data_IF_387293342950
#
_entry.id   IF_387293342950
#
_cell.length_a   1.000
_cell.length_b   1.000
_cell.length_c   1.000
_cell.angle_alpha   90.00
_cell.angle_beta   90.00
_cell.angle_gamma   90.00
#
_symmetry.space_group_name_H-M   'P 1'
#
loop_
_entity.id
_entity.type
_entity.pdbx_description
1 polymer ?
#
# COMPACT_ATOMS: atom_id res chain seq x y z
N UNK A 1 6.84 -60.63 6.40
CA UNK A 1 7.20 -59.50 5.83
C UNK A 1 6.22 -58.37 5.88
N UNK A 2 5.90 -57.33 6.27
CA UNK A 2 4.67 -56.99 5.72
C UNK A 2 5.20 -55.82 4.68
N UNK A 3 4.37 -56.04 3.43
CA UNK A 3 4.42 -54.98 1.98
C UNK A 3 4.03 -53.73 2.95
N UNK A 4 5.06 -52.64 2.54
CA UNK A 4 5.11 -51.07 2.94
C UNK A 4 3.76 -50.59 1.68
N UNK A 5 2.82 -50.63 1.99
CA UNK A 5 1.65 -49.85 1.33
C UNK A 5 2.74 -48.32 1.47
N UNK A 6 3.21 -48.12 0.23
CA UNK A 6 2.89 -46.71 0.05
C UNK A 6 1.98 -46.20 -0.34
N UNK A 7 1.38 -45.15 0.39
CA UNK A 7 0.18 -44.22 -0.22
C UNK A 7 0.40 -43.77 -1.35
N UNK A 8 -0.16 -44.00 -2.08
CA UNK A 8 0.22 -42.66 -3.39
C UNK A 8 -0.51 -41.58 -3.38
N UNK A 9 0.16 -40.35 -3.66
CA UNK A 9 -0.48 -39.21 -3.04
C UNK A 9 -0.03 -38.08 -1.91
N UNK A 10 0.63 -39.41 -1.18
CA UNK A 10 0.80 -38.51 0.74
C UNK A 10 1.64 -37.96 0.36
N UNK A 11 3.65 -38.25 -0.59
CA UNK A 11 4.12 -37.09 -0.92
C UNK A 11 4.04 -36.15 -1.38
N UNK A 12 3.15 -36.10 -2.13
CA UNK A 12 1.92 -34.87 -2.72
C UNK A 12 1.40 -34.09 -1.95
N UNK A 13 0.61 -34.58 -1.24
CA UNK A 13 -0.28 -33.90 0.10
C UNK A 13 1.06 -33.69 0.59
N UNK A 14 2.53 -33.56 1.64
CA UNK A 14 2.93 -33.37 1.86
C UNK A 14 3.88 -32.02 1.72
N UNK A 15 3.86 -31.73 0.30
CA UNK A 15 4.54 -31.05 -0.30
C UNK A 15 3.83 -29.73 -0.65
N UNK A 16 2.29 -30.25 -0.59
CA UNK A 16 1.28 -29.17 -0.88
C UNK A 16 1.28 -28.38 0.67
N UNK A 17 0.83 -29.41 1.69
CA UNK A 17 1.19 -28.26 3.09
C UNK A 17 2.34 -28.00 3.00
N UNK A 18 3.65 -28.30 2.82
CA UNK A 18 4.67 -27.50 3.38
C UNK A 18 4.84 -26.20 2.34
N UNK A 19 4.25 -25.88 1.38
CA UNK A 19 3.90 -24.94 0.13
C UNK A 19 2.90 -23.86 0.61
N UNK A 20 1.99 -24.73 1.50
CA UNK A 20 0.82 -23.66 2.12
C UNK A 20 1.50 -23.41 3.56
N UNK A 21 2.31 -23.95 4.32
CA UNK A 21 2.74 -23.67 5.57
C UNK A 21 3.41 -22.16 4.84
N UNK A 22 4.25 -22.14 3.77
CA UNK A 22 4.98 -21.14 3.39
C UNK A 22 4.08 -20.31 2.38
N UNK A 23 3.27 -19.42 2.94
CA UNK A 23 2.68 -18.12 2.72
C UNK A 23 3.63 -17.50 1.50
N UNK A 24 3.78 -18.18 -0.05
CA UNK A 24 4.72 -17.11 -0.85
C UNK A 24 4.96 -16.07 -0.47
N UNK A 25 5.80 -15.26 -0.29
CA UNK A 25 6.08 -13.88 -0.29
C UNK A 25 5.45 -13.17 -1.51
N UNK A 26 5.71 -14.13 -2.82
CA UNK A 26 4.99 -13.29 -3.94
C UNK A 26 3.34 -13.13 -3.92
N UNK A 27 2.80 -14.28 -3.13
CA UNK A 27 1.08 -13.79 -3.11
C UNK A 27 0.85 -12.65 -2.34
N UNK A 28 1.63 -12.63 -1.31
CA UNK A 28 1.37 -11.21 -0.06
C UNK A 28 1.58 -10.39 -0.46
N UNK A 29 2.91 -10.07 -1.76
CA UNK A 29 3.48 -8.76 -2.09
C UNK A 29 2.26 -8.08 -2.97
N UNK A 30 1.60 -9.64 -4.06
CA UNK A 30 0.77 -9.15 -5.61
C UNK A 30 -0.41 -8.55 -4.57
N UNK A 31 -0.83 -9.14 -3.32
CA UNK A 31 -2.59 -8.69 -2.54
C UNK A 31 -2.22 -7.21 -2.12
N UNK A 32 -1.12 -7.39 -1.31
CA UNK A 32 -1.15 -5.98 -0.93
C UNK A 32 -0.46 -4.91 -1.93
N UNK A 33 -0.07 -5.10 -2.61
CA UNK A 33 0.24 -4.16 -3.70
C UNK A 33 -1.78 -3.77 -4.61
N UNK A 34 -1.96 -4.75 -4.49
CA UNK A 34 -3.41 -4.81 -5.43
C UNK A 34 -4.36 -3.11 -4.58
N UNK A 35 -4.11 -4.02 -3.13
CA UNK A 35 -5.13 -2.83 -1.66
C UNK A 35 -4.35 -1.68 -2.29
N UNK A 36 -3.02 -1.37 -2.34
CA UNK A 36 -2.60 -0.43 -2.42
C UNK A 36 -2.68 0.56 -3.48
N UNK A 37 -3.29 0.01 -4.19
CA UNK A 37 -3.17 0.56 -5.95
C UNK A 37 -4.88 1.34 -6.00
N UNK A 38 -5.83 0.88 -5.23
CA UNK A 38 -7.07 1.76 -5.11
C UNK A 38 -6.48 2.59 -3.94
N UNK A 39 -5.79 2.93 -3.03
CA UNK A 39 -5.66 3.88 -2.14
C UNK A 39 -5.04 4.67 -2.73
N UNK A 40 -3.86 4.54 -3.62
CA UNK A 40 -3.00 4.98 -4.49
C UNK A 40 -3.70 6.22 -5.98
N UNK A 41 -4.71 5.58 -6.55
CA UNK A 41 -6.06 5.82 -7.16
C UNK A 41 -6.70 6.96 -6.23
N UNK A 42 -7.62 6.54 -4.89
CA UNK A 42 -8.37 7.34 -4.14
C UNK A 42 -7.56 8.76 -4.18
N UNK A 43 -6.73 8.77 -3.55
CA UNK A 43 -5.46 9.60 -2.85
C UNK A 43 -5.28 10.63 -4.35
N UNK A 44 -4.84 10.18 -5.47
CA UNK A 44 -4.80 10.92 -5.86
C UNK A 44 -5.91 11.65 -7.02
N UNK A 45 -7.16 11.45 -6.86
CA UNK A 45 -8.71 11.69 -6.92
C UNK A 45 -8.76 12.60 -6.25
N UNK A 46 -8.76 12.62 -4.78
CA UNK A 46 -9.06 13.47 -3.59
C UNK A 46 -7.74 14.82 -3.31
N UNK A 47 -6.53 14.01 -3.69
CA UNK A 47 -6.01 15.64 -3.93
C UNK A 47 -5.96 16.66 -4.44
N UNK A 48 -5.69 18.50 -3.94
CA UNK A 48 -6.30 19.46 -4.92
C UNK A 48 -5.23 19.35 -5.85
N UNK A 49 -5.49 20.21 -7.65
CA UNK A 49 -4.62 19.86 -8.54
C UNK A 49 -3.34 20.99 -8.45
N UNK A 50 -3.95 22.10 -7.46
CA UNK A 50 -3.21 23.06 -7.44
C UNK A 50 -3.11 23.60 -9.12
N UNK A 51 -1.97 24.62 -8.93
CA UNK A 51 -1.73 25.16 -10.60
C UNK A 51 -0.62 24.23 -11.45
N UNK A 52 0.16 23.39 -10.67
CA UNK A 52 1.05 22.51 -11.36
C UNK A 52 0.98 21.25 -11.21
N UNK A 53 -0.39 20.77 -10.76
CA UNK A 53 -0.68 19.70 -10.42
C UNK A 53 0.47 18.71 -10.04
N UNK A 54 1.67 19.12 -9.71
CA UNK A 54 2.60 18.25 -8.96
C UNK A 54 1.92 17.21 -7.73
N UNK A 55 1.40 18.03 -7.14
CA UNK A 55 0.50 16.95 -5.29
C UNK A 55 0.36 16.04 -5.90
N UNK A 56 -0.50 15.85 -6.96
CA UNK A 56 -0.85 14.44 -6.98
C UNK A 56 0.07 13.49 -7.97
N UNK A 57 0.72 14.81 -8.75
CA UNK A 57 1.84 13.47 -9.44
C UNK A 57 2.79 13.21 -8.61
N UNK A 58 2.98 13.56 -7.54
CA UNK A 58 3.80 13.34 -5.93
C UNK A 58 3.18 12.07 -5.44
N UNK A 59 1.85 11.78 -5.42
CA UNK A 59 1.70 10.83 -4.28
C UNK A 59 1.62 9.50 -5.45
N UNK A 60 2.82 8.53 -4.56
CA UNK A 60 3.69 7.13 -5.37
C UNK A 60 2.89 6.35 -4.03
N UNK A 61 3.45 5.30 -4.21
CA UNK A 61 3.52 3.67 -3.40
C UNK A 61 4.97 3.51 -3.27
N UNK A 62 5.03 3.29 -2.15
CA UNK A 62 6.59 2.65 -1.62
C UNK A 62 6.56 1.35 -1.17
N UNK A 63 7.03 0.44 -1.43
CA UNK A 63 7.28 -0.73 -0.78
C UNK A 63 8.07 -0.97 0.41
N UNK A 64 7.62 -1.11 1.94
CA UNK A 64 8.33 -0.99 2.98
C UNK A 64 9.16 -2.06 2.64
N UNK A 65 10.40 -2.13 3.42
CA UNK A 65 11.43 -3.19 3.88
C UNK A 65 11.10 -4.64 4.50
N UNK A 66 11.26 -5.20 3.85
CA UNK A 66 10.74 -6.50 4.58
C UNK A 66 11.60 -7.00 5.82
N UNK A 67 11.28 -7.02 6.97
CA UNK A 67 11.47 -7.61 8.35
C UNK A 67 11.45 -8.74 8.99
N UNK A 68 10.21 -9.26 8.59
CA UNK A 68 9.78 -10.26 8.66
C UNK A 68 8.93 -11.19 7.49
N UNK A 69 9.16 -12.47 7.40
CA UNK A 69 8.53 -13.17 6.41
C UNK A 69 6.68 -13.72 6.49
N UNK A 70 6.59 -13.43 5.18
CA UNK A 70 4.61 -13.06 4.96
C UNK A 70 4.49 -11.24 5.30
N UNK A 71 4.62 -10.57 5.83
CA UNK A 71 4.61 -9.34 5.78
C UNK A 71 4.92 -8.53 4.38
N UNK A 72 4.05 -7.94 4.08
CA UNK A 72 3.88 -7.17 2.47
C UNK A 72 3.38 -5.98 2.87
N UNK A 73 4.21 -4.35 2.90
CA UNK A 73 3.37 -2.96 3.22
C UNK A 73 3.85 -2.32 2.28
N UNK A 74 2.62 -1.49 1.63
CA UNK A 74 2.75 -0.78 0.63
C UNK A 74 2.15 0.68 1.24
N UNK A 75 3.08 1.66 1.60
CA UNK A 75 3.15 2.87 1.64
C UNK A 75 2.66 3.68 0.50
N UNK A 76 1.12 4.87 1.19
CA UNK A 76 0.73 5.62 0.21
C UNK A 76 1.64 6.46 0.45
N UNK A 77 2.65 8.01 -0.28
CA UNK A 77 3.18 8.73 0.72
C UNK A 77 3.63 9.49 -0.30
N UNK A 78 4.35 10.87 -0.16
CA UNK A 78 4.89 12.01 -1.47
C UNK A 78 5.81 11.43 -1.30
N UNK A 79 6.14 11.64 -2.94
CA UNK A 79 7.35 11.27 -3.89
C UNK A 79 8.86 11.90 -2.55
N UNK A 80 9.59 11.42 -1.82
CA UNK A 80 10.75 11.91 -1.48
C UNK A 80 11.98 12.57 -2.67
N UNK A 81 11.53 12.23 -3.50
CA UNK A 81 12.34 12.79 -4.90
C UNK A 81 12.09 14.22 -4.97
N UNK A 82 10.78 14.44 -4.72
CA UNK A 82 9.93 15.80 -4.97
C UNK A 82 10.14 16.99 -3.78
N UNK A 83 10.97 16.42 -2.51
CA UNK A 83 11.29 17.24 -1.29
C UNK A 83 11.26 19.06 -1.48
N UNK A 84 12.01 18.99 -2.85
CA UNK A 84 12.66 20.58 -3.36
C UNK A 84 11.21 21.22 -3.78
N UNK A 85 10.42 20.76 -4.46
CA UNK A 85 9.62 21.40 -5.06
C UNK A 85 8.32 21.60 -3.51
N UNK A 86 8.15 20.21 -2.92
CA UNK A 86 7.15 20.55 -1.70
C UNK A 86 7.86 21.68 -0.59
N UNK A 87 9.08 21.20 -0.54
CA UNK A 87 9.92 22.03 1.35
C UNK A 87 9.93 23.59 0.70
N UNK A 88 9.39 24.06 1.94
CA UNK A 88 10.14 25.82 1.73
C UNK A 88 10.82 26.12 2.70
N UNK A 89 11.66 27.28 2.83
CA UNK A 89 12.33 27.68 4.34
C UNK A 89 11.85 29.07 4.07
N UNK A 90 11.15 29.59 5.11
CA UNK A 90 10.48 30.83 5.18
C UNK A 90 11.94 31.62 5.62
N UNK A 91 11.82 32.61 5.85
CA UNK A 91 12.63 33.57 6.07
C UNK A 91 13.29 34.09 7.30
N UNK A 92 12.61 33.15 8.29
CA UNK A 92 12.73 32.93 9.47
C UNK A 92 13.19 31.47 10.07
N UNK A 93 14.15 30.79 8.85
CA UNK A 93 14.31 29.52 9.07
C UNK A 93 13.25 28.17 9.05
N UNK A 94 11.39 28.46 9.39
CA UNK A 94 10.79 27.37 9.47
C UNK A 94 10.64 26.82 8.07
N UNK A 95 10.73 25.44 8.14
CA UNK A 95 10.53 24.57 6.63
C UNK A 95 8.58 24.49 7.25
N UNK A 96 8.09 24.70 5.90
CA UNK A 96 7.04 24.40 5.50
C UNK A 96 6.68 23.44 4.66
N UNK A 97 6.30 22.72 4.74
CA UNK A 97 5.70 21.47 3.95
C UNK A 97 4.39 21.67 3.28
N UNK A 98 4.37 21.90 1.90
CA UNK A 98 2.74 21.90 1.62
C UNK A 98 1.88 21.13 1.17
N UNK A 99 2.87 19.27 0.94
CA UNK A 99 1.27 18.59 0.78
C UNK A 99 0.75 17.85 2.26
N UNK A 100 1.93 18.74 3.69
CA UNK A 100 0.90 18.51 4.90
C UNK A 100 0.05 19.43 5.08
N UNK A 101 -0.01 20.83 4.84
CA UNK A 101 -0.69 21.72 5.00
C UNK A 101 -2.04 21.55 4.14
N UNK A 102 -1.70 20.81 2.99
CA UNK A 102 -3.14 19.83 2.42
C UNK A 102 -3.67 18.91 2.54
N UNK A 103 -2.76 18.28 3.49
CA UNK A 103 -3.53 17.15 3.94
C UNK A 103 -4.27 17.47 5.35
N UNK A 104 -3.67 18.21 5.83
CA UNK A 104 -4.32 18.42 7.49
C UNK A 104 -4.85 19.85 7.38
N UNK A 105 -4.54 20.97 6.91
CA UNK A 105 -5.12 22.18 7.22
C UNK A 105 -3.57 22.84 7.66
N UNK A 106 -3.90 24.58 7.56
CA UNK A 106 -3.17 25.15 8.26
C UNK A 106 -3.85 26.70 8.71
N UNK A 107 -2.88 27.63 9.91
CA UNK A 107 -3.38 28.55 10.32
C UNK A 107 -3.44 29.51 9.40
N UNK A 108 -4.51 31.29 9.00
CA UNK A 108 -3.90 31.86 8.53
C UNK A 108 -3.08 32.75 8.96
N UNK A 109 -2.37 33.31 8.47
CA UNK A 109 -1.55 34.78 8.88
C UNK A 109 -2.98 35.80 9.96
N UNK A 110 -3.95 35.60 9.78
CA UNK A 110 -4.93 36.44 10.23
C UNK A 110 -5.67 35.73 11.35
N UNK A 111 -5.15 34.58 11.47
CA UNK A 111 -5.51 33.80 12.79
C UNK A 111 -6.97 32.83 12.36
N UNK A 112 -7.20 32.46 11.04
CA UNK A 112 -8.30 31.88 10.47
C UNK A 112 -7.42 30.50 10.37
N UNK A 113 -8.38 29.47 10.24
CA UNK A 113 -7.86 27.76 9.42
C UNK A 113 -8.78 27.83 8.47
N UNK A 114 -7.36 27.09 7.53
CA UNK A 114 -8.25 26.50 6.28
C UNK A 114 -8.15 24.85 6.94
N UNK A 115 -9.46 24.17 6.52
CA UNK A 115 -9.29 22.98 6.50
C UNK A 115 -8.57 22.06 5.58
N UNK A 116 -7.50 20.77 5.61
CA UNK A 116 -7.20 19.96 5.06
C UNK A 116 -8.23 19.18 3.82
N UNK A 117 -7.45 18.89 2.95
CA UNK A 117 -8.69 17.68 1.66
C UNK A 117 -8.09 16.92 2.59
N UNK A 118 -7.83 15.97 3.49
CA UNK A 118 -7.71 14.54 3.68
C UNK A 118 -7.10 13.71 2.62
N UNK A 119 -6.56 13.78 2.05
CA UNK A 119 -6.67 12.97 0.37
C UNK A 119 -5.61 11.78 0.67
N UNK A 120 -4.74 11.68 1.82
CA UNK A 120 -4.33 10.10 1.84
C UNK A 120 -5.13 9.69 3.02
N UNK A 121 -5.96 10.05 4.24
CA UNK A 121 -6.28 9.55 5.36
C UNK A 121 -7.90 9.30 4.20
N UNK A 122 -8.20 9.84 3.86
CA UNK A 122 -9.40 9.59 3.59
C UNK A 122 -9.31 8.91 2.10
N UNK A 123 -8.69 8.17 1.32
CA UNK A 123 -8.36 7.22 0.39
C UNK A 123 -8.05 6.05 1.28
N UNK A 124 -8.04 5.91 2.52
CA UNK A 124 -7.67 4.48 3.03
C UNK A 124 -9.28 3.96 3.65
N UNK A 125 -9.36 4.94 4.75
CA UNK A 125 -10.69 5.21 5.41
C UNK A 125 -12.19 5.26 4.63
N UNK A 126 -12.44 5.65 3.31
CA UNK A 126 -13.41 5.60 2.16
C UNK A 126 -13.40 4.56 1.44
N UNK A 127 -12.42 3.79 1.29
CA UNK A 127 -12.18 2.64 0.52
C UNK A 127 -11.50 1.14 1.34
N UNK A 128 -11.67 1.29 2.68
CA UNK A 128 -11.02 0.32 3.74
C UNK A 128 -11.78 -1.04 3.47
N UNK A 129 -12.95 -1.51 3.26
CA UNK A 129 -13.90 -2.52 2.54
C UNK A 129 -13.17 -2.91 1.60
N UNK A 130 -13.03 -2.02 0.26
CA UNK A 130 -12.50 -2.37 -0.64
C UNK A 130 -11.26 -3.03 -1.29
N UNK A 131 -10.61 -2.28 -0.15
CA UNK A 131 -8.99 -2.34 -0.17
C UNK A 131 -9.01 -4.02 0.31
N UNK A 132 -9.71 -4.12 1.24
CA UNK A 132 -9.70 -5.92 2.33
C UNK A 132 -10.28 -6.75 1.33
N UNK A 133 -11.30 -6.26 0.57
CA UNK A 133 -12.14 -7.56 -0.59
C UNK A 133 -10.96 -7.92 -1.40
N UNK A 134 -10.20 -7.03 -2.37
CA UNK A 134 -9.24 -6.91 -3.09
C UNK A 134 -7.95 -7.91 -2.61
N UNK A 135 -7.68 -7.12 -1.55
CA UNK A 135 -6.65 -8.17 -1.08
C UNK A 135 -7.09 -10.21 -0.52
N UNK A 136 -8.12 -10.22 -0.20
CA UNK A 136 -8.26 -11.34 -0.41
C UNK A 136 -8.89 -11.97 -1.19
N UNK A 137 -9.85 -10.97 -2.38
CA UNK A 137 -9.50 -11.59 -3.67
C UNK A 137 -8.29 -12.04 -4.27
N UNK A 138 -7.68 -11.45 -4.57
CA UNK A 138 -6.05 -11.74 -4.65
C UNK A 138 -5.28 -12.30 -4.51
N UNK A 139 -5.25 -12.80 -2.94
CA UNK A 139 -4.79 -13.65 -2.55
C UNK A 139 -4.86 -14.77 -2.43
N UNK A 140 -6.36 -15.19 -2.53
CA UNK A 140 -6.75 -16.48 -3.14
C UNK A 140 -6.59 -16.37 -4.25
N UNK A 141 -7.03 -16.08 -5.67
CA UNK A 141 -6.46 -16.05 -7.10
C UNK A 141 -4.76 -16.57 -7.39
N UNK A 142 -4.21 -16.11 -5.94
CA UNK A 142 -2.72 -16.45 -6.72
C UNK A 142 -2.53 -17.76 -5.71
N UNK A 143 -3.41 -17.91 -4.37
CA UNK A 143 -2.46 -18.89 -3.92
C UNK A 143 -3.40 -20.59 -4.81
N UNK A 144 -4.46 -20.55 -5.58
CA UNK A 144 -5.31 -21.38 -6.05
C UNK A 144 -4.12 -21.68 -7.06
N UNK A 145 -3.40 -20.24 -8.00
CA UNK A 145 -2.37 -20.56 -8.77
C UNK A 145 -1.02 -21.84 -8.26
N UNK A 146 -0.85 -21.05 -7.10
CA UNK A 146 0.18 -22.10 -6.57
C UNK A 146 0.04 -23.50 -6.21
N UNK A 147 -1.03 -23.81 -5.67
CA UNK A 147 -2.03 -24.79 -5.60
C UNK A 147 -2.33 -26.24 -6.91
N UNK A 148 -2.14 -25.36 -7.84
CA UNK A 148 -2.64 -25.85 -9.18
C UNK A 148 -1.19 -26.66 -9.59
N UNK A 149 -0.10 -26.08 -9.09
CA UNK A 149 1.24 -26.22 -10.04
C UNK A 149 1.61 -25.23 -10.80
N UNK A 150 1.42 -23.98 -10.68
CA UNK A 150 1.84 -23.21 -11.59
C UNK A 150 3.27 -23.55 -12.71
#
# INVERSE_FOLDING_TARGET
MAKRSEIVGMEDLLNMVKKLEKVPQRVVNKAARAGASIARKAAKNNAPEGETGELKKGIIMRKERRVKAGKAVFDIMMDPAKSDIFAKIGKNGQRAYYPASQEYGFMTVDGGFVPGYHFLRNSLQDNATDIEKKVVEVAGKEIDKVMKGG
#
